data_IF_173613573591
#
_entry.id   IF_173613573591
#
_cell.length_a   1.000
_cell.length_b   1.000
_cell.length_c   1.000
_cell.angle_alpha   90.00
_cell.angle_beta   90.00
_cell.angle_gamma   90.00
#
_symmetry.space_group_name_H-M   'P 1'
#
loop_
_entity.id
_entity.type
_entity.pdbx_description
1 polymer ?
#
# COMPACT_ATOMS: atom_id res chain seq x y z
N UNK A 1 6.60 -24.55 2.05
CA UNK A 1 5.27 -23.54 1.33
C UNK A 1 4.84 -25.08 0.40
N UNK A 2 3.87 -25.76 0.54
CA UNK A 2 3.59 -27.02 -0.04
C UNK A 2 3.17 -26.36 -1.85
N UNK A 3 3.23 -26.84 -2.83
CA UNK A 3 2.58 -26.49 -4.06
C UNK A 3 1.42 -26.56 -4.44
N UNK A 4 0.36 -26.94 -3.40
CA UNK A 4 -0.74 -26.61 -3.48
C UNK A 4 -1.29 -25.48 -2.58
N UNK A 5 -0.39 -24.71 -2.22
CA UNK A 5 -0.41 -23.40 -1.25
C UNK A 5 -0.32 -22.40 -2.37
N UNK A 6 0.93 -22.99 -3.30
CA UNK A 6 1.44 -21.66 -4.22
C UNK A 6 0.19 -21.68 -4.96
N UNK A 7 -0.34 -22.45 -5.57
CA UNK A 7 -1.11 -22.59 -6.89
C UNK A 7 -2.40 -22.05 -6.19
N UNK A 8 -3.20 -22.28 -5.20
CA UNK A 8 -4.32 -21.61 -4.49
C UNK A 8 -3.51 -20.26 -4.24
N UNK A 9 -2.85 -19.58 -4.25
CA UNK A 9 -2.50 -18.28 -4.28
C UNK A 9 -2.29 -17.39 -5.46
N UNK A 10 -2.16 -17.91 -6.35
CA UNK A 10 -2.30 -17.53 -8.17
C UNK A 10 -3.61 -17.59 -8.40
N UNK A 11 -4.10 -18.37 -7.98
CA UNK A 11 -5.90 -18.75 -8.58
C UNK A 11 -6.38 -17.78 -7.80
N UNK A 12 -6.12 -17.08 -6.43
CA UNK A 12 -6.61 -16.47 -6.12
C UNK A 12 -6.27 -14.82 -6.23
N UNK A 13 -5.03 -14.62 -7.19
CA UNK A 13 -4.55 -13.51 -7.40
C UNK A 13 -5.07 -13.21 -9.04
N UNK A 14 -5.36 -14.39 -9.77
CA UNK A 14 -5.83 -14.16 -10.75
C UNK A 14 -7.45 -13.93 -11.29
N UNK A 15 -8.04 -14.67 -9.85
CA UNK A 15 -9.73 -14.12 -9.80
C UNK A 15 -9.74 -12.68 -9.70
N UNK A 16 -9.27 -12.52 -8.53
CA UNK A 16 -9.06 -10.46 -7.96
C UNK A 16 -8.61 -10.47 -9.42
N UNK A 17 -7.85 -10.38 -9.86
CA UNK A 17 -7.35 -9.70 -11.11
C UNK A 17 -8.01 -9.31 -12.15
N UNK A 18 -8.99 -10.75 -12.10
CA UNK A 18 -10.05 -10.93 -13.66
C UNK A 18 -11.27 -10.07 -13.22
N UNK A 19 -11.75 -9.91 -12.01
CA UNK A 19 -12.58 -9.66 -11.26
C UNK A 19 -12.01 -7.63 -11.46
N UNK A 20 -11.18 -7.25 -10.92
CA UNK A 20 -11.04 -6.01 -11.41
C UNK A 20 -10.93 -5.60 -12.85
N UNK A 21 -10.52 -6.52 -13.90
CA UNK A 21 -10.21 -6.27 -15.03
C UNK A 21 -11.59 -5.84 -15.62
N UNK A 22 -12.13 -7.13 -15.24
CA UNK A 22 -13.89 -7.15 -16.42
C UNK A 22 -15.20 -5.74 -15.35
N UNK A 23 -14.67 -5.86 -14.26
CA UNK A 23 -16.20 -5.22 -13.58
C UNK A 23 -15.68 -3.69 -13.18
N UNK A 24 -14.22 -3.42 -12.83
CA UNK A 24 -13.71 -2.17 -12.07
C UNK A 24 -13.12 -1.16 -12.84
N UNK A 25 -12.16 -1.70 -13.26
CA UNK A 25 -11.07 -0.82 -14.19
C UNK A 25 -11.55 0.49 -14.81
N UNK A 26 -12.74 0.64 -15.39
CA UNK A 26 -13.53 1.26 -16.17
C UNK A 26 -13.80 2.62 -15.45
N UNK A 27 -14.32 2.13 -14.10
CA UNK A 27 -14.52 3.21 -13.12
C UNK A 27 -13.24 3.13 -11.88
N UNK A 28 -12.32 3.21 -12.33
CA UNK A 28 -11.24 3.39 -11.01
C UNK A 28 -10.55 4.69 -11.34
N UNK A 29 -10.52 5.87 -12.30
CA UNK A 29 -10.08 6.91 -12.00
C UNK A 29 -11.39 7.64 -11.42
N UNK A 30 -12.49 7.42 -11.68
CA UNK A 30 -13.85 8.51 -10.84
C UNK A 30 -13.53 7.78 -9.30
N UNK A 31 -13.85 6.17 -8.70
CA UNK A 31 -14.06 6.20 -7.70
C UNK A 31 -12.26 5.78 -6.75
N UNK A 32 -11.28 5.33 -7.58
CA UNK A 32 -10.23 5.32 -6.57
C UNK A 32 -9.40 5.69 -5.35
N UNK A 33 -10.29 7.04 -4.97
CA UNK A 33 -9.93 7.96 -3.67
C UNK A 33 -10.98 8.05 -2.60
N UNK A 34 -11.90 6.83 -3.30
CA UNK A 34 -12.87 6.74 -2.03
C UNK A 34 -12.52 5.24 -1.13
N UNK A 35 -12.70 5.27 0.27
CA UNK A 35 -11.99 4.39 0.97
C UNK A 35 -13.64 3.84 1.52
N UNK A 36 -14.06 3.21 1.19
CA UNK A 36 -15.66 2.40 1.70
C UNK A 36 -15.17 1.34 2.82
N UNK A 37 -14.20 1.20 3.65
CA UNK A 37 -13.71 0.18 4.49
C UNK A 37 -13.17 -0.62 4.13
N UNK A 38 -12.74 -1.96 5.00
CA UNK A 38 -12.06 -3.19 4.59
C UNK A 38 -13.39 -4.19 4.08
N UNK A 39 -14.88 -4.05 4.78
CA UNK A 39 -15.56 -5.27 4.39
C UNK A 39 -16.43 -4.58 3.11
N UNK A 40 -16.28 -3.28 2.46
CA UNK A 40 -17.51 -2.82 1.28
C UNK A 40 -16.59 -3.17 0.09
N UNK A 41 -17.52 -3.22 -0.20
CA UNK A 41 -16.97 -3.71 -2.66
C UNK A 41 -16.21 -2.21 -2.41
N UNK A 42 -14.62 -2.60 -3.09
CA UNK A 42 -13.56 -1.83 -3.40
C UNK A 42 -13.37 -1.26 -4.37
N UNK A 43 -13.45 -0.04 -5.13
CA UNK A 43 -13.11 0.30 -6.69
C UNK A 43 -11.46 -0.32 -6.65
N UNK A 44 -10.99 -0.11 -5.56
CA UNK A 44 -9.14 -0.69 -6.43
C UNK A 44 -9.10 -2.23 -6.45
N UNK A 45 -8.05 -1.85 -7.21
CA UNK A 45 -7.63 -3.82 -6.99
C UNK A 45 -7.45 -4.44 -6.44
N UNK A 46 -6.82 -3.92 -4.96
CA UNK A 46 -6.45 -4.83 -3.97
C UNK A 46 -5.16 -5.72 -4.06
N UNK A 47 -4.21 -5.34 -5.69
CA UNK A 47 -2.99 -6.53 -5.73
C UNK A 47 -1.83 -6.21 -5.13
N UNK A 48 -1.83 -4.96 -4.52
CA UNK A 48 -0.55 -5.00 -4.34
C UNK A 48 0.26 -6.20 -3.40
N UNK A 49 -0.47 -6.81 -2.76
CA UNK A 49 -0.03 -8.20 -1.94
C UNK A 49 0.79 -9.00 -3.10
N UNK A 50 0.35 -9.53 -4.24
CA UNK A 50 0.48 -10.17 -4.90
C UNK A 50 1.70 -9.54 -6.00
N UNK A 51 1.26 -8.44 -6.45
CA UNK A 51 2.16 -7.78 -7.35
C UNK A 51 3.94 -7.55 -6.73
N UNK A 52 3.93 -6.98 -5.11
CA UNK A 52 5.58 -7.30 -4.68
C UNK A 52 5.43 -8.61 -4.13
N UNK A 53 4.68 -9.33 -4.41
CA UNK A 53 5.83 -10.90 -3.88
C UNK A 53 5.57 -12.22 -5.38
N UNK A 54 5.84 -10.76 -6.34
CA UNK A 54 6.00 -11.33 -7.68
C UNK A 54 4.73 -12.34 -8.22
N UNK A 55 3.61 -12.90 -7.40
CA UNK A 55 2.82 -13.96 -7.82
C UNK A 55 2.14 -13.11 -9.48
N UNK A 56 1.93 -12.19 -9.47
CA UNK A 56 1.71 -11.21 -10.47
C UNK A 56 2.27 -9.93 -10.93
N UNK A 57 2.79 -10.15 -12.26
CA UNK A 57 3.71 -8.83 -12.92
C UNK A 57 3.07 -8.16 -13.68
N UNK A 58 3.92 -6.70 -13.13
CA UNK A 58 3.31 -5.17 -13.52
C UNK A 58 3.12 -5.32 -15.02
N UNK A 59 4.08 -5.90 -16.19
CA UNK A 59 3.94 -6.21 -17.07
C UNK A 59 3.22 -6.69 -17.82
N UNK A 60 2.62 -8.20 -17.35
CA UNK A 60 1.61 -8.93 -17.74
C UNK A 60 0.16 -8.14 -17.79
N UNK A 61 -0.06 -7.72 -16.15
CA UNK A 61 -1.16 -6.72 -15.65
C UNK A 61 -1.62 -5.72 -17.43
N UNK A 62 -0.04 -4.86 -17.26
CA UNK A 62 -0.58 -3.62 -18.45
C UNK A 62 -0.60 -4.51 -19.88
N UNK A 63 -0.34 -5.35 -20.08
CA UNK A 63 -0.33 -6.05 -21.54
C UNK A 63 -1.65 -6.71 -21.90
N UNK A 64 -2.81 -7.09 -20.52
CA UNK A 64 -3.93 -7.73 -21.03
C UNK A 64 -4.91 -6.18 -21.13
N UNK A 65 -4.42 -5.29 -19.98
CA UNK A 65 -5.17 -4.01 -20.39
C UNK A 65 -5.35 -3.67 -21.38
N UNK A 66 -3.93 -3.37 -21.73
CA UNK A 66 -3.88 -2.68 -23.74
C UNK A 66 -4.51 -2.98 -24.15
N UNK A 67 -4.35 -4.47 -24.49
CA UNK A 67 -5.10 -5.83 -25.30
C UNK A 67 -6.72 -6.09 -25.56
N UNK A 68 -7.43 -5.31 -24.26
CA UNK A 68 -8.52 -5.28 -24.53
C UNK A 68 -9.20 -4.30 -24.10
N UNK A 69 -8.44 -3.26 -23.69
CA UNK A 69 -9.07 -1.78 -23.90
C UNK A 69 -8.23 -0.73 -24.76
N UNK A 70 -8.85 0.00 -25.49
CA UNK A 70 -8.47 0.86 -26.50
C UNK A 70 -9.14 2.28 -25.77
N UNK A 71 -9.80 2.58 -25.19
CA UNK A 71 -10.10 3.52 -24.55
C UNK A 71 -9.28 4.27 -23.53
N UNK A 72 -9.45 5.71 -23.25
CA UNK A 72 -8.62 6.23 -22.24
C UNK A 72 -9.24 5.95 -20.66
N UNK A 73 -10.30 5.64 -20.64
CA UNK A 73 -11.03 5.02 -19.23
C UNK A 73 -10.13 4.23 -18.37
N UNK A 74 -9.23 3.88 -19.21
CA UNK A 74 -8.32 2.59 -18.56
C UNK A 74 -6.61 3.31 -17.92
N UNK A 75 -6.59 4.76 -18.52
CA UNK A 75 -5.24 5.37 -18.52
C UNK A 75 -4.75 5.43 -17.24
N UNK A 76 -5.41 5.91 -16.54
CA UNK A 76 -5.37 6.33 -14.88
C UNK A 76 -4.61 4.85 -14.18
N UNK A 77 -5.52 3.86 -14.29
CA UNK A 77 -4.56 2.54 -13.81
C UNK A 77 -3.39 2.18 -14.23
N UNK A 78 -3.33 2.15 -15.83
CA UNK A 78 -2.17 2.19 -16.49
C UNK A 78 -0.89 2.94 -15.88
N UNK A 79 -1.33 4.37 -15.56
CA UNK A 79 -0.68 5.20 -14.92
C UNK A 79 0.07 4.75 -13.29
N UNK A 80 -0.61 4.46 -12.29
CA UNK A 80 -0.47 3.75 -10.99
C UNK A 80 0.49 2.62 -11.50
N UNK A 81 0.20 1.79 -12.23
CA UNK A 81 0.82 0.61 -12.08
C UNK A 81 2.56 1.06 -12.84
N UNK A 82 2.57 2.00 -13.35
CA UNK A 82 4.03 2.91 -14.25
C UNK A 82 4.90 3.41 -12.92
N UNK A 83 3.99 4.02 -12.31
CA UNK A 83 4.42 4.94 -10.59
C UNK A 83 4.90 3.87 -10.29
N UNK A 84 4.08 2.52 -9.52
CA UNK A 84 4.79 1.54 -8.95
C UNK A 84 6.34 1.44 -9.32
N UNK A 85 6.51 0.89 -10.60
CA UNK A 85 7.74 0.73 -11.74
C UNK A 85 8.74 1.39 -11.45
N UNK A 86 8.13 2.99 -11.15
CA UNK A 86 9.17 3.87 -11.54
C UNK A 86 10.01 4.45 -9.95
N UNK A 87 9.03 3.84 -8.87
CA UNK A 87 9.95 4.18 -7.70
C UNK A 87 10.49 2.82 -7.38
N UNK A 88 10.01 2.00 -7.43
CA UNK A 88 10.90 0.84 -7.32
C UNK A 88 12.49 0.79 -8.09
N UNK A 89 12.38 1.55 -9.70
CA UNK A 89 13.70 1.39 -10.13
C UNK A 89 14.44 2.99 -9.15
N UNK A 90 13.80 3.78 -8.81
CA UNK A 90 14.54 5.15 -8.49
C UNK A 90 14.93 4.66 -6.94
N UNK A 91 14.30 3.66 -5.97
CA UNK A 91 15.01 3.15 -5.47
C UNK A 91 16.36 2.41 -5.42
N UNK A 92 16.26 1.95 -6.07
CA UNK A 92 17.61 0.91 -6.74
C UNK A 92 18.63 1.74 -6.90
N UNK A 93 18.31 2.66 -7.86
CA UNK A 93 19.53 3.95 -7.80
C UNK A 93 19.59 5.29 -7.14
N UNK A 94 19.36 5.09 -5.47
CA UNK A 94 19.58 5.75 -4.53
C UNK A 94 19.49 4.67 -3.64
N UNK A 95 20.81 4.07 -3.49
CA UNK A 95 20.81 3.10 -1.97
C UNK A 95 20.88 3.57 -0.97
N UNK A 96 21.38 5.28 -1.02
CA UNK A 96 21.43 5.57 0.43
C UNK A 96 20.18 6.10 1.38
N UNK A 97 18.93 6.40 0.26
CA UNK A 97 17.55 6.16 0.91
C UNK A 97 17.50 4.87 2.09
N UNK A 98 17.58 4.01 1.90
CA UNK A 98 17.40 2.46 2.28
C UNK A 98 18.29 2.39 3.27
N UNK A 99 19.55 2.84 3.32
CA UNK A 99 20.69 2.88 4.20
C UNK A 99 20.42 4.02 5.21
N UNK A 100 19.96 5.34 5.33
CA UNK A 100 19.78 5.79 6.28
C UNK A 100 18.49 5.84 6.88
N UNK A 101 17.53 4.87 6.32
CA UNK A 101 16.59 3.93 7.14
C UNK A 101 16.92 3.25 8.02
N UNK A 102 17.61 2.22 7.31
CA UNK A 102 18.49 0.91 8.36
C UNK A 102 19.03 1.12 9.45
N UNK A 103 19.81 2.31 9.12
CA UNK A 103 21.37 2.55 10.00
C UNK A 103 20.99 3.28 11.57
N UNK A 104 19.50 3.38 11.58
CA UNK A 104 18.96 3.76 12.96
C UNK A 104 19.43 5.00 13.63
N UNK A 105 19.10 5.82 13.40
CA UNK A 105 19.28 6.95 14.39
C UNK A 105 18.45 7.03 15.21
N UNK A 106 18.93 7.61 16.49
CA UNK A 106 18.03 7.82 18.19
C UNK A 106 17.17 8.76 17.81
N UNK A 107 16.30 8.36 17.77
CA UNK A 107 15.11 9.78 17.02
C UNK A 107 14.38 9.73 18.79
N UNK A 108 14.38 11.23 18.90
CA UNK A 108 14.21 11.85 20.41
C UNK A 108 12.61 11.63 20.16
N UNK A 109 11.96 11.10 20.43
CA UNK A 109 10.03 11.18 20.52
C UNK A 109 9.61 10.87 21.92
N UNK A 110 8.25 11.14 22.47
CA UNK A 110 7.44 11.06 23.14
C UNK A 110 6.93 9.26 22.94
N UNK A 111 7.41 8.38 23.96
CA UNK A 111 7.50 7.34 24.05
C UNK A 111 5.77 6.64 24.33
N UNK A 112 5.00 7.66 25.06
CA UNK A 112 3.52 7.46 25.77
C UNK A 112 2.96 7.27 24.88
N UNK A 113 2.94 8.29 23.78
CA UNK A 113 2.72 8.76 22.62
C UNK A 113 2.72 7.77 21.48
N UNK A 114 4.08 7.32 21.21
CA UNK A 114 4.31 6.17 20.73
C UNK A 114 3.53 4.90 20.63
N UNK A 115 3.39 4.39 22.18
CA UNK A 115 2.87 3.13 22.27
C UNK A 115 1.30 3.17 22.17
N UNK A 116 0.62 4.86 22.89
CA UNK A 116 -0.59 4.80 22.35
C UNK A 116 -1.31 4.92 20.65
N UNK A 117 -0.14 5.51 19.92
CA UNK A 117 -0.48 5.63 18.58
C UNK A 117 -0.47 3.41 18.00
N UNK A 118 0.58 2.95 18.31
CA UNK A 118 0.99 1.92 18.03
C UNK A 118 -0.33 0.54 18.36
N UNK A 119 -0.91 0.76 19.77
CA UNK A 119 -1.89 0.12 19.90
C UNK A 119 -3.66 0.56 19.68
N UNK A 120 -3.58 1.84 19.02
CA UNK A 120 -4.94 2.18 18.45
C UNK A 120 -5.83 2.82 19.89
N UNK A 121 -5.14 3.98 20.59
CA UNK A 121 -5.71 4.03 21.76
C UNK A 121 -5.08 5.48 22.09
N UNK A 122 -4.85 6.12 20.96
CA UNK A 122 -4.64 7.47 21.15
C UNK A 122 -5.95 7.94 21.01
N UNK A 123 -5.87 10.01 21.18
CA UNK A 123 -6.91 10.38 21.34
C UNK A 123 -7.39 10.65 20.21
N UNK A 124 -7.36 10.10 19.31
CA UNK A 124 -7.54 10.56 17.70
C UNK A 124 -8.56 9.33 17.11
N UNK A 125 -9.86 9.20 17.42
CA UNK A 125 -10.56 8.42 17.30
C UNK A 125 -10.31 7.23 15.94
N UNK A 126 -10.70 7.92 14.95
CA UNK A 126 -10.03 8.24 13.54
C UNK A 126 -8.92 7.26 13.41
N UNK A 127 -7.84 7.78 14.02
CA UNK A 127 -6.71 7.34 13.93
C UNK A 127 -6.75 5.80 14.28
N UNK A 128 -7.11 5.29 15.32
CA UNK A 128 -7.43 4.46 15.76
C UNK A 128 -8.06 3.66 15.16
N UNK A 129 -9.25 3.83 14.33
CA UNK A 129 -9.68 3.03 13.86
C UNK A 129 -9.04 2.71 12.40
N UNK A 130 -7.62 3.32 11.81
CA UNK A 130 -6.93 2.90 10.84
C UNK A 130 -6.02 2.25 11.29
N UNK A 131 -5.46 2.10 12.32
CA UNK A 131 -4.77 1.18 13.26
C UNK A 131 -4.83 -0.23 13.52
N UNK A 132 -6.33 -0.20 14.09
CA UNK A 132 -6.99 -1.60 13.79
C UNK A 132 -7.27 -2.05 13.02
N UNK A 133 -8.00 -1.45 12.11
CA UNK A 133 -8.38 -1.79 10.50
C UNK A 133 -6.79 -2.39 10.37
N UNK A 134 -5.76 -1.63 9.83
CA UNK A 134 -4.19 -2.47 9.59
C UNK A 134 -3.82 -3.46 9.98
N UNK A 135 -3.93 -3.32 11.79
CA UNK A 135 -3.81 -4.82 12.25
C UNK A 135 -4.60 -5.92 11.94
N UNK A 136 -5.86 -5.87 12.05
CA UNK A 136 -6.86 -6.66 11.89
C UNK A 136 -6.81 -7.42 10.34
N UNK A 137 -6.82 -6.28 9.13
CA UNK A 137 -6.67 -7.12 7.68
C UNK A 137 -5.70 -6.77 6.87
N UNK A 138 -4.49 -6.21 7.69
CA UNK A 138 -3.13 -6.31 6.80
C UNK A 138 -2.89 -5.35 5.90
N UNK A 139 -3.90 -4.35 5.65
CA UNK A 139 -3.99 -3.62 4.01
C UNK A 139 -4.76 -2.62 5.00
N UNK A 140 -4.32 -1.01 4.39
CA UNK A 140 -5.19 0.37 4.23
C UNK A 140 -5.29 0.47 3.08
N UNK A 141 -6.40 1.47 2.53
CA UNK A 141 -6.69 2.12 1.48
C UNK A 141 -5.18 3.14 1.30
N UNK A 142 -4.89 3.49 -0.13
CA UNK A 142 -4.04 4.02 -0.32
C UNK A 142 -3.98 5.75 0.08
N UNK A 143 -5.16 6.18 -0.02
CA UNK A 143 -5.58 7.54 0.52
C UNK A 143 -5.35 7.00 2.37
N UNK A 144 -6.04 6.59 2.64
CA UNK A 144 -5.66 6.43 4.51
C UNK A 144 -4.20 5.74 4.62
N UNK A 145 -3.56 5.75 4.17
CA UNK A 145 -2.16 5.61 4.45
C UNK A 145 -1.15 7.19 4.26
N UNK A 146 -1.99 8.16 3.49
CA UNK A 146 -1.43 9.19 3.32
C UNK A 146 -2.20 10.09 4.24
N UNK A 147 -3.01 9.39 5.05
CA UNK A 147 -3.70 10.32 5.93
C UNK A 147 -3.27 9.85 7.39
N UNK A 148 -2.91 8.61 7.36
CA UNK A 148 -2.11 7.84 8.48
C UNK A 148 -0.74 8.26 8.61
N UNK A 149 -0.19 8.58 7.67
CA UNK A 149 1.16 9.27 7.86
C UNK A 149 1.76 10.71 7.98
N UNK A 150 0.65 11.30 7.48
CA UNK A 150 0.11 12.80 7.96
C UNK A 150 0.07 13.12 9.22
N UNK A 151 -0.62 12.25 9.71
CA UNK A 151 -1.42 12.32 11.17
C UNK A 151 -0.41 11.75 12.22
N UNK A 152 0.47 10.74 12.16
CA UNK A 152 1.77 9.95 12.78
C UNK A 152 2.62 10.98 12.95
N UNK A 153 3.42 12.23 11.57
CA UNK A 153 3.62 12.81 11.63
C UNK A 153 3.51 14.39 12.26
N UNK A 154 2.30 15.11 11.75
CA UNK A 154 2.20 16.32 12.27
C UNK A 154 1.11 16.27 13.41
N UNK A 155 0.16 15.62 13.97
CA UNK A 155 -0.53 15.41 14.88
C UNK A 155 0.22 14.76 15.95
N UNK A 156 0.73 13.55 15.60
CA UNK A 156 1.24 12.69 17.14
C UNK A 156 2.46 13.30 17.08
N UNK A 157 3.82 14.27 16.10
CA UNK A 157 4.85 14.24 16.03
C UNK A 157 6.03 13.33 16.23
N UNK A 158 5.22 12.22 15.71
CA UNK A 158 6.21 11.42 16.02
C UNK A 158 6.87 10.58 14.57
N UNK A 159 8.42 10.26 14.59
CA UNK A 159 9.04 10.29 13.56
C UNK A 159 8.78 9.21 12.34
N UNK A 160 8.93 9.40 11.42
CA UNK A 160 8.28 9.14 9.99
C UNK A 160 8.31 7.56 10.21
N UNK A 161 9.99 7.31 9.99
CA UNK A 161 10.99 6.03 10.16
C UNK A 161 10.20 4.82 11.15
N UNK A 162 9.66 5.15 12.19
CA UNK A 162 8.73 4.03 13.35
C UNK A 162 7.48 4.23 12.75
N UNK A 163 6.77 5.05 11.71
CA UNK A 163 5.54 4.63 11.58
C UNK A 163 5.90 4.00 9.89
N UNK A 164 7.19 4.26 9.32
CA UNK A 164 7.29 3.23 7.99
C UNK A 164 7.85 1.75 8.52
N UNK A 165 7.98 1.74 10.01
CA UNK A 165 8.49 0.25 10.63
C UNK A 165 7.14 -0.55 11.26
N UNK A 166 6.12 0.58 10.92
CA UNK A 166 5.00 -0.25 11.62
C UNK A 166 4.08 -0.60 10.23
N UNK A 167 3.86 0.33 9.36
CA UNK A 167 3.53 -0.44 8.08
C UNK A 167 4.49 -1.91 7.73
N UNK A 168 5.36 -1.67 7.57
CA UNK A 168 6.53 -3.11 7.04
C UNK A 168 5.97 -3.66 7.95
N UNK A 169 5.65 -3.87 9.35
CA UNK A 169 5.38 -4.76 9.83
C UNK A 169 3.73 -5.50 9.88
N UNK A 170 2.87 -4.56 9.20
CA UNK A 170 1.58 -5.12 9.52
C UNK A 170 0.93 -5.20 7.50
N UNK A 171 1.94 -4.26 7.12
CA UNK A 171 1.41 -4.18 5.79
C UNK A 171 1.55 -6.08 4.93
N UNK A 172 0.16 -6.44 4.45
CA UNK A 172 0.83 -7.49 3.61
C UNK A 172 1.43 -7.29 2.25
N UNK A 173 1.74 -6.04 1.06
CA UNK A 173 2.71 -5.95 0.59
C UNK A 173 4.03 -6.32 0.61
N UNK A 174 4.00 -5.34 1.98
CA UNK A 174 5.68 -4.89 2.49
C UNK A 174 6.91 -4.86 2.13
N UNK A 175 6.18 -3.42 0.62
CA UNK A 175 7.00 -3.27 -0.45
C UNK A 175 8.06 -2.20 0.04
N UNK A 176 9.11 -2.27 0.14
CA UNK A 176 10.77 -1.48 0.66
C UNK A 176 10.22 0.20 0.40
N UNK A 177 10.01 0.13 -1.23
CA UNK A 177 9.61 1.57 -1.97
C UNK A 177 9.05 2.10 -1.83
N UNK A 178 7.46 1.47 -2.12
CA UNK A 178 6.48 1.92 -2.11
C UNK A 178 6.21 2.63 -0.65
N UNK A 179 6.32 1.87 0.53
CA UNK A 179 6.07 2.39 1.78
C UNK A 179 7.68 3.01 2.60
N UNK A 180 8.28 3.25 1.85
CA UNK A 180 9.66 4.19 2.86
C UNK A 180 9.50 5.78 1.53
N UNK A 181 9.14 5.41 0.39
CA UNK A 181 8.93 6.71 -0.46
C UNK A 181 7.60 7.49 -0.21
N UNK A 182 6.45 6.63 0.30
CA UNK A 182 5.15 6.91 0.87
C UNK A 182 5.13 7.63 1.91
N UNK A 183 6.10 7.63 2.80
CA UNK A 183 6.55 8.12 4.10
C UNK A 183 7.31 9.56 3.94
N UNK A 184 8.01 9.75 3.28
CA UNK A 184 8.65 10.50 2.43
C UNK A 184 8.31 11.66 1.84
N UNK A 185 7.39 11.99 1.32
CA UNK A 185 5.80 12.52 0.49
C UNK A 185 5.09 13.77 1.34
N UNK A 186 4.96 12.82 2.89
CA UNK A 186 4.03 13.41 3.59
C UNK A 186 5.13 14.93 4.62
#
# INVERSE_FOLDING_TARGET
FSICKKMQLFLEAQDQWSDFLENKIKNYEKFRNFDYGPTEESSVSKLSPYISHRVLLEYELLAEVKKKYQSNNVNKFIEEVYWRIYWKGWMENKPGVWRDFISGKDYKYDNETYEKAISGNSELSFFNSWVNELKTYNYLHNHTRMWFASTWIFNLGLPWQLGATFFFKHLYDGDAASNLLSWRWV
#
